data_IF_411169922909
#
_entry.id   IF_411169922909
#
_cell.length_a   1.000
_cell.length_b   1.000
_cell.length_c   1.000
_cell.angle_alpha   90.00
_cell.angle_beta   90.00
_cell.angle_gamma   90.00
#
_symmetry.space_group_name_H-M   'P 1'
#
loop_
_entity.id
_entity.type
_entity.pdbx_description
1 polymer ?
#
# COMPACT_ATOMS: atom_id res chain seq x y z
N UNK A 1 -6.84 17.78 -23.76
CA UNK A 1 -6.27 16.35 -23.86
C UNK A 1 -4.85 15.64 -22.94
N UNK A 2 -5.11 15.19 -21.73
CA UNK A 2 -4.35 14.36 -21.01
C UNK A 2 -3.05 14.15 -21.47
N UNK A 3 -1.80 13.74 -21.35
CA UNK A 3 -0.62 13.54 -21.99
C UNK A 3 -1.12 12.05 -21.74
N UNK A 4 -0.83 10.86 -22.62
CA UNK A 4 -0.54 9.78 -22.52
C UNK A 4 0.80 8.91 -21.75
N UNK A 5 0.89 9.16 -20.74
CA UNK A 5 2.09 8.97 -19.61
C UNK A 5 1.76 7.77 -19.29
N UNK A 6 3.21 6.76 -19.92
CA UNK A 6 3.39 5.37 -19.45
C UNK A 6 4.67 4.84 -19.00
N UNK A 7 4.47 4.49 -18.23
CA UNK A 7 5.87 4.30 -17.33
C UNK A 7 7.16 3.52 -18.23
N UNK A 8 7.44 2.96 -19.16
CA UNK A 8 8.04 2.88 -19.90
C UNK A 8 7.86 3.02 -21.71
N UNK A 9 8.92 3.31 -22.63
CA UNK A 9 9.13 3.80 -23.75
C UNK A 9 8.63 2.17 -24.77
N UNK A 10 7.60 1.83 -24.46
CA UNK A 10 7.09 0.64 -24.64
C UNK A 10 5.56 0.81 -25.56
N UNK A 11 5.48 0.46 -27.09
CA UNK A 11 4.28 0.75 -27.03
C UNK A 11 2.97 -0.30 -27.77
N UNK A 12 3.74 -1.91 -27.22
CA UNK A 12 3.39 -2.92 -27.72
C UNK A 12 2.27 -3.23 -26.43
N UNK A 13 2.75 -2.89 -25.20
CA UNK A 13 2.08 -2.98 -24.02
C UNK A 13 1.13 -2.13 -23.25
N UNK A 14 -0.08 -2.16 -22.78
CA UNK A 14 -1.13 -1.66 -22.60
C UNK A 14 -0.39 -0.85 -20.55
N UNK A 15 -1.23 0.35 -20.99
CA UNK A 15 -0.66 1.03 -19.66
C UNK A 15 -0.86 0.40 -18.23
N UNK A 16 -1.90 -0.03 -18.55
CA UNK A 16 -2.22 -0.62 -17.46
C UNK A 16 -1.03 -1.72 -16.79
N UNK A 17 -0.89 -3.02 -17.79
CA UNK A 17 0.39 -3.64 -17.83
C UNK A 17 1.64 -3.22 -17.21
N UNK A 18 1.93 -1.86 -18.26
CA UNK A 18 3.48 -1.42 -17.44
C UNK A 18 3.02 -0.52 -16.13
N UNK A 19 2.34 -0.36 -15.32
CA UNK A 19 1.59 0.49 -14.23
C UNK A 19 1.91 -0.90 -13.06
N UNK A 20 1.62 -1.90 -13.64
CA UNK A 20 1.46 -3.21 -12.87
C UNK A 20 2.85 -3.36 -12.62
N UNK A 21 3.70 -3.84 -13.46
CA UNK A 21 4.80 -4.47 -13.99
C UNK A 21 6.08 -3.51 -13.08
N UNK A 22 5.69 -2.10 -12.81
CA UNK A 22 6.31 -0.60 -12.55
C UNK A 22 6.40 -0.90 -10.73
N UNK A 23 5.02 -1.01 -10.37
CA UNK A 23 4.79 -1.43 -8.79
C UNK A 23 5.42 -2.89 -8.34
N UNK A 24 5.13 -3.73 -9.13
CA UNK A 24 5.94 -5.67 -9.18
C UNK A 24 7.12 -5.56 -8.61
N UNK A 25 7.99 -4.45 -9.66
CA UNK A 25 9.75 -4.33 -9.65
C UNK A 25 9.76 -3.21 -8.26
N UNK A 26 9.08 -2.53 -7.73
CA UNK A 26 9.52 -1.19 -6.59
C UNK A 26 8.84 -1.68 -5.45
N UNK A 27 8.03 -2.65 -5.09
CA UNK A 27 7.25 -2.63 -4.05
C UNK A 27 8.04 -3.28 -2.65
N UNK A 28 8.85 -4.16 -3.04
CA UNK A 28 10.10 -4.51 -2.59
C UNK A 28 10.83 -3.24 -1.28
N UNK A 29 11.23 -2.62 -1.77
CA UNK A 29 11.76 -1.68 -1.16
C UNK A 29 11.38 -0.30 -1.50
N UNK A 30 9.99 -0.38 -1.99
CA UNK A 30 10.28 0.94 -1.14
C UNK A 30 9.25 1.03 -0.48
N UNK A 31 8.89 0.39 0.97
CA UNK A 31 8.49 0.02 2.39
C UNK A 31 9.85 1.01 2.54
N UNK A 32 11.02 -0.06 2.05
CA UNK A 32 12.54 -0.06 2.81
C UNK A 32 13.07 1.76 2.66
N UNK A 33 12.30 2.03 1.44
CA UNK A 33 13.17 3.39 1.02
C UNK A 33 12.47 4.81 1.99
N UNK A 34 10.80 4.40 1.64
CA UNK A 34 10.25 5.71 2.64
C UNK A 34 10.43 5.47 3.80
N UNK A 35 10.61 4.38 4.43
CA UNK A 35 11.82 3.98 5.80
C UNK A 35 12.76 5.45 6.50
N UNK A 36 13.77 5.45 5.05
CA UNK A 36 15.11 5.60 5.04
C UNK A 36 14.68 7.79 4.92
N UNK A 37 14.25 7.82 3.63
CA UNK A 37 13.53 9.03 3.35
C UNK A 37 12.88 9.87 4.02
N UNK A 38 11.63 9.32 4.82
CA UNK A 38 11.16 9.69 6.23
C UNK A 38 11.67 10.06 7.36
N UNK A 39 12.90 9.43 7.65
CA UNK A 39 13.64 9.06 8.80
C UNK A 39 12.79 8.64 9.85
N UNK A 40 11.97 7.67 9.41
CA UNK A 40 11.15 6.59 10.28
C UNK A 40 10.04 7.36 10.28
N UNK A 41 9.42 8.86 10.35
CA UNK A 41 8.21 9.36 10.57
C UNK A 41 7.05 8.31 9.98
N UNK A 42 7.24 7.45 8.60
CA UNK A 42 6.00 6.98 8.32
C UNK A 42 5.15 6.06 9.43
N UNK A 43 6.93 5.29 10.34
CA UNK A 43 6.42 4.27 11.39
C UNK A 43 4.67 5.24 12.26
N UNK A 44 5.20 6.41 12.78
CA UNK A 44 4.49 7.14 13.63
C UNK A 44 3.23 7.29 13.10
N UNK A 45 3.11 7.76 11.09
CA UNK A 45 1.71 7.74 11.10
C UNK A 45 0.84 6.27 10.91
N UNK A 46 1.72 5.73 10.80
CA UNK A 46 0.67 3.88 10.90
C UNK A 46 0.22 3.48 11.91
N UNK A 47 1.37 3.91 12.83
CA UNK A 47 0.65 3.78 14.38
C UNK A 47 -0.57 4.90 15.17
N UNK A 48 -0.38 5.78 14.35
CA UNK A 48 -1.24 6.96 14.31
C UNK A 48 -3.01 6.07 14.11
N UNK A 49 -2.33 6.13 12.39
CA UNK A 49 -4.02 5.28 12.17
C UNK A 49 -4.75 4.51 12.67
N UNK A 50 -3.65 3.41 12.74
CA UNK A 50 -4.26 2.02 13.64
C UNK A 50 -4.89 2.42 14.90
N UNK A 51 -4.40 3.94 15.80
CA UNK A 51 -5.24 4.45 16.97
C UNK A 51 -6.23 4.57 16.59
N UNK A 52 -5.98 5.66 15.35
CA UNK A 52 -7.42 6.25 14.74
C UNK A 52 -8.88 5.00 14.44
N UNK A 53 -8.48 4.53 14.18
CA UNK A 53 -8.93 3.20 13.14
C UNK A 53 -9.71 2.36 14.70
N UNK A 54 -9.14 1.89 15.55
CA UNK A 54 -8.90 1.16 16.95
C UNK A 54 -10.26 2.08 17.85
N UNK A 55 -10.10 3.37 17.60
CA UNK A 55 -10.75 3.82 18.46
C UNK A 55 -12.52 4.15 17.71
N UNK A 56 -12.76 3.11 16.77
CA UNK A 56 -13.91 3.68 15.71
C UNK A 56 -14.50 1.66 16.54
N UNK A 57 -13.59 0.97 16.96
CA UNK A 57 -14.01 -0.57 17.49
C UNK A 57 -14.54 -1.07 16.27
N UNK A 58 -13.98 -1.20 14.89
CA UNK A 58 -13.84 -2.11 13.63
C UNK A 58 -14.71 -3.80 14.06
N UNK A 59 -15.40 -3.85 13.45
CA UNK A 59 -15.54 -5.26 13.62
C UNK A 59 -14.42 -6.19 12.23
N UNK A 60 -14.69 -5.36 11.05
CA UNK A 60 -13.92 -5.76 9.81
C UNK A 60 -13.26 -4.48 9.56
N UNK A 61 -12.38 -5.35 8.85
CA UNK A 61 -11.71 -4.25 7.97
C UNK A 61 -11.14 -4.34 6.38
N UNK A 62 -11.24 -3.65 5.48
CA UNK A 62 -10.38 -3.80 4.08
C UNK A 62 -9.64 -2.87 4.35
N UNK A 63 -8.16 -3.07 4.19
CA UNK A 63 -7.05 -2.45 3.50
C UNK A 63 -6.88 -2.45 1.82
N UNK A 64 -6.89 -1.64 0.89
CA UNK A 64 -6.90 -1.32 -0.34
C UNK A 64 -5.41 -0.69 -0.64
N UNK A 65 -4.79 -1.29 -1.57
CA UNK A 65 -3.52 -1.22 -2.23
C UNK A 65 -2.60 -1.63 -0.44
N UNK A 66 -2.76 -2.85 -0.34
CA UNK A 66 -2.05 -3.56 0.97
C UNK A 66 -0.94 -3.74 0.68
N UNK A 67 -0.20 -4.03 -0.61
CA UNK A 67 1.06 -4.07 -0.63
C UNK A 67 1.88 -5.23 -0.02
N UNK A 68 2.47 -5.76 0.73
CA UNK A 68 3.48 -6.19 1.56
C UNK A 68 2.42 -6.41 3.11
N UNK A 69 1.64 -5.71 2.91
CA UNK A 69 0.28 -6.26 3.96
C UNK A 69 0.65 -5.43 5.22
N UNK A 70 2.08 -4.93 5.40
CA UNK A 70 2.62 -4.35 6.90
C UNK A 70 1.71 -3.57 7.48
N UNK A 71 0.37 -2.86 7.39
CA UNK A 71 -0.51 -1.61 7.76
C UNK A 71 -1.75 -2.54 7.95
N UNK A 72 -1.72 -3.71 7.19
CA UNK A 72 -2.98 -4.94 7.82
C UNK A 72 -2.63 -5.75 9.01
N UNK A 73 -1.44 -5.92 8.77
CA UNK A 73 -0.75 -7.07 10.06
C UNK A 73 -0.75 -5.47 11.15
N UNK A 74 -0.46 -4.64 11.09
CA UNK A 74 -0.57 -3.52 12.46
C UNK A 74 -2.00 -2.94 12.65
N UNK A 75 -3.45 -3.10 12.15
CA UNK A 75 -4.38 -3.02 11.91
C UNK A 75 -4.69 -4.20 13.21
N UNK A 76 -4.27 -5.67 13.29
CA UNK A 76 -4.87 -6.58 13.99
C UNK A 76 -4.68 -5.80 15.72
N UNK A 77 -4.01 -4.87 15.85
CA UNK A 77 -4.28 -4.46 17.66
C UNK A 77 -5.53 -3.47 17.51
N UNK A 78 -6.47 -3.60 16.70
CA UNK A 78 -7.98 -2.77 16.69
C UNK A 78 -8.88 -3.97 17.20
N UNK A 79 -8.70 -5.07 17.60
CA UNK A 79 -9.26 -6.04 17.78
C UNK A 79 -10.01 -6.88 16.62
N UNK A 80 -10.43 -5.98 15.61
CA UNK A 80 -11.24 -6.61 14.33
C UNK A 80 -11.40 -7.96 14.34
N UNK A 81 -12.44 -8.86 13.58
CA UNK A 81 -12.41 -10.28 13.72
C UNK A 81 -11.85 -10.74 12.27
N UNK A 82 -11.97 -9.31 11.43
CA UNK A 82 -11.83 -10.15 9.66
C UNK A 82 -10.95 -8.39 9.50
N UNK A 83 -9.78 -8.96 8.64
CA UNK A 83 -9.34 -7.91 8.20
C UNK A 83 -8.60 -8.27 6.71
N UNK A 84 -9.06 -7.71 5.88
CA UNK A 84 -9.36 -8.00 4.30
C UNK A 84 -7.94 -7.20 3.50
N UNK A 85 -7.36 -7.63 3.21
CA UNK A 85 -5.85 -7.02 2.25
C UNK A 85 -6.46 -6.82 0.63
N UNK A 86 -6.24 -5.96 -0.30
CA UNK A 86 -6.68 -6.07 -1.51
C UNK A 86 -5.48 -5.23 -1.97
N UNK A 87 -4.76 -6.01 -2.73
CA UNK A 87 -3.82 -5.45 -3.93
C UNK A 87 -4.10 -5.68 -5.50
N UNK A 88 -3.49 -5.01 -6.27
CA UNK A 88 -3.32 -5.51 -7.72
C UNK A 88 -2.16 -6.11 -8.24
N UNK A 89 -1.21 -6.06 -7.32
CA UNK A 89 0.12 -5.86 -7.36
C UNK A 89 0.02 -7.94 -7.49
N UNK A 90 1.19 -8.40 -7.45
CA UNK A 90 1.01 -10.34 -7.46
C UNK A 90 2.16 -10.54 -6.66
#
# INVERSE_FOLDING_TARGET
>A
MSPNVTPYDDQERGKKEQVTEMFDTIANEYDGLNRVISFGVDIKWRKRLVKLVKEKQPEKILDIATGTGDLAIALTETGASEIIGLDISK
#
